data_IF_380584757870
#
_entry.id   IF_380584757870
#
_cell.length_a   1.000
_cell.length_b   1.000
_cell.length_c   1.000
_cell.angle_alpha   90.00
_cell.angle_beta   90.00
_cell.angle_gamma   90.00
#
_symmetry.space_group_name_H-M   'P 1'
#
loop_
_entity.id
_entity.type
_entity.pdbx_description
1 polymer ?
#
# COMPACT_ATOMS: atom_id res chain seq x y z
N UNK A 1 -27.66 -65.33 32.98
CA UNK A 1 -26.88 -64.21 33.02
C UNK A 1 -26.64 -64.21 31.36
N UNK A 2 -26.87 -63.26 30.86
CA UNK A 2 -26.25 -63.33 29.38
C UNK A 2 -25.34 -62.27 29.44
N UNK A 3 -24.24 -62.77 29.20
CA UNK A 3 -22.95 -61.70 29.01
C UNK A 3 -22.76 -60.83 27.58
N UNK A 4 -23.45 -59.17 27.60
CA UNK A 4 -22.88 -58.96 26.69
C UNK A 4 -21.75 -59.01 26.06
N UNK A 5 -21.39 -59.08 24.93
CA UNK A 5 -20.08 -59.09 24.40
C UNK A 5 -19.53 -57.63 24.09
N UNK A 6 -18.62 -57.50 23.91
CA UNK A 6 -17.89 -56.22 24.14
C UNK A 6 -18.36 -55.58 22.89
N UNK A 7 -18.67 -54.50 22.75
CA UNK A 7 -19.44 -53.76 21.74
C UNK A 7 -18.28 -53.51 20.70
N UNK A 8 -17.96 -53.92 19.69
CA UNK A 8 -17.22 -53.77 18.28
C UNK A 8 -17.00 -52.27 18.19
N UNK A 9 -16.36 -51.52 18.42
CA UNK A 9 -16.52 -50.16 17.68
C UNK A 9 -16.16 -50.17 16.17
N UNK A 10 -17.11 -49.54 15.54
CA UNK A 10 -16.48 -49.44 13.97
C UNK A 10 -15.77 -48.66 13.68
N UNK A 11 -14.39 -49.42 13.37
CA UNK A 11 -13.28 -49.14 13.17
C UNK A 11 -13.13 -48.51 11.60
N UNK A 12 -13.70 -48.79 10.80
CA UNK A 12 -14.31 -48.20 8.99
C UNK A 12 -14.32 -47.13 9.27
N UNK A 13 -15.15 -46.53 10.31
CA UNK A 13 -16.07 -45.22 10.01
C UNK A 13 -14.98 -44.45 11.18
N UNK A 14 -14.44 -44.95 12.22
CA UNK A 14 -13.22 -44.14 12.73
C UNK A 14 -12.25 -43.87 11.74
N UNK A 15 -11.60 -44.70 10.88
CA UNK A 15 -10.17 -44.35 10.01
C UNK A 15 -10.85 -43.31 9.12
N UNK A 16 -12.26 -43.49 8.54
CA UNK A 16 -11.98 -42.22 7.33
C UNK A 16 -12.36 -40.73 8.36
N UNK A 17 -12.97 -40.86 9.22
CA UNK A 17 -13.27 -39.56 10.20
C UNK A 17 -12.09 -39.14 10.26
N UNK A 18 -10.74 -39.93 11.00
CA UNK A 18 -9.08 -39.31 11.00
C UNK A 18 -8.88 -39.31 9.92
N UNK A 19 -8.85 -39.78 8.77
CA UNK A 19 -8.47 -39.20 7.50
C UNK A 19 -8.42 -38.11 6.91
N UNK A 20 -10.03 -37.78 7.26
CA UNK A 20 -10.51 -37.12 6.43
C UNK A 20 -10.31 -35.63 7.34
N UNK A 21 -10.11 -35.90 8.62
CA UNK A 21 -9.29 -34.87 9.50
C UNK A 21 -7.94 -34.42 9.55
N UNK A 22 -7.10 -35.58 8.94
CA UNK A 22 -5.72 -35.53 8.87
C UNK A 22 -5.63 -34.75 7.24
N UNK A 23 -6.40 -35.34 6.48
CA UNK A 23 -6.37 -34.45 4.89
C UNK A 23 -6.97 -32.82 5.32
N UNK A 24 -7.57 -32.39 6.06
CA UNK A 24 -8.49 -31.11 6.21
C UNK A 24 -7.54 -30.46 6.98
N UNK A 25 -6.15 -30.80 8.32
CA UNK A 25 -5.45 -30.40 8.67
C UNK A 25 -4.26 -30.34 8.27
N UNK A 26 -3.63 -31.11 6.81
CA UNK A 26 -2.43 -30.92 5.75
C UNK A 26 -2.77 -29.85 5.11
N UNK A 27 -4.31 -29.84 4.59
CA UNK A 27 -4.80 -28.51 3.57
C UNK A 27 -5.01 -27.51 4.09
N UNK A 28 -5.13 -27.35 5.45
CA UNK A 28 -5.14 -26.05 6.34
C UNK A 28 -3.87 -25.37 6.76
N UNK A 29 -3.11 -26.47 7.14
CA UNK A 29 -1.86 -26.06 7.68
C UNK A 29 -0.55 -25.60 6.27
N UNK A 30 -1.17 -26.25 5.25
CA UNK A 30 -0.11 -25.61 4.26
C UNK A 30 -0.25 -24.98 3.47
N UNK A 31 -1.79 -24.34 3.87
CA UNK A 31 -1.93 -22.26 3.40
C UNK A 31 -1.09 -21.96 4.18
N UNK A 32 0.40 -21.61 4.02
CA UNK A 32 0.95 -20.51 4.20
C UNK A 32 0.71 -19.47 3.44
N UNK A 33 0.16 -18.59 4.37
CA UNK A 33 0.06 -17.54 4.28
C UNK A 33 1.35 -16.22 4.87
N UNK A 34 1.92 -16.51 3.97
CA UNK A 34 3.52 -15.71 4.27
C UNK A 34 3.52 -14.37 3.68
N UNK A 35 2.37 -13.65 3.19
CA UNK A 35 2.65 -12.34 2.36
C UNK A 35 1.30 -11.46 3.09
N UNK A 36 1.26 -11.73 4.41
CA UNK A 36 0.23 -10.92 5.67
C UNK A 36 1.29 -9.49 5.39
N UNK A 37 1.22 -8.81 4.58
CA UNK A 37 1.38 -7.06 4.78
C UNK A 37 1.11 -6.61 6.56
N UNK A 38 1.97 -6.74 7.67
CA UNK A 38 1.65 -5.99 8.99
C UNK A 38 1.07 -4.76 8.54
N UNK A 39 0.21 -4.09 8.35
CA UNK A 39 -0.23 -3.02 8.40
C UNK A 39 -0.37 -2.63 9.58
N UNK A 40 0.15 -1.83 10.48
CA UNK A 40 -0.74 -1.46 11.17
C UNK A 40 -1.52 -0.31 10.79
N UNK A 41 -3.20 -0.47 11.73
CA UNK A 41 -3.69 0.57 11.20
C UNK A 41 -3.55 1.89 11.91
N UNK A 42 -3.41 2.79 10.98
CA UNK A 42 -2.79 4.39 11.66
C UNK A 42 -4.10 4.44 12.80
N UNK A 43 -3.47 5.04 14.11
CA UNK A 43 -4.48 5.72 15.23
C UNK A 43 -5.53 6.37 14.77
N UNK A 44 -6.64 6.10 15.50
CA UNK A 44 -7.91 6.51 15.29
C UNK A 44 -7.67 8.17 15.43
N UNK A 45 -8.08 9.08 14.54
CA UNK A 45 -7.81 10.22 14.78
C UNK A 45 -8.93 10.80 15.62
N UNK A 46 -8.19 11.01 16.99
CA UNK A 46 -8.73 11.50 18.15
C UNK A 46 -9.05 12.84 18.09
N UNK A 47 -10.06 13.44 16.75
CA UNK A 47 -10.21 14.93 16.17
C UNK A 47 -11.36 14.85 15.30
N UNK A 48 -12.02 16.18 15.48
CA UNK A 48 -12.91 16.40 14.18
C UNK A 48 -12.65 16.01 12.75
N UNK A 49 -12.52 15.14 12.43
CA UNK A 49 -12.25 14.71 11.23
C UNK A 49 -12.77 16.14 10.53
N UNK A 50 -12.33 16.95 10.19
CA UNK A 50 -12.20 18.31 9.26
C UNK A 50 -12.87 16.99 7.62
N UNK A 51 -13.18 17.26 7.29
CA UNK A 51 -13.75 16.25 6.11
C UNK A 51 -12.67 17.29 5.16
N UNK A 52 -11.73 17.05 4.79
CA UNK A 52 -10.25 17.59 3.97
C UNK A 52 -11.08 17.28 2.86
N UNK A 53 -11.62 18.42 2.51
CA UNK A 53 -11.84 18.41 0.68
C UNK A 53 -11.02 18.31 0.41
N UNK A 54 -10.29 17.12 -0.16
CA UNK A 54 -8.91 16.90 -1.05
C UNK A 54 -9.43 17.09 -2.08
N UNK A 55 -8.39 18.16 -2.66
CA UNK A 55 -8.74 18.76 -3.77
C UNK A 55 -8.02 18.27 -4.95
N UNK A 56 -8.93 18.28 -6.25
CA UNK A 56 -8.55 17.24 -7.62
C UNK A 56 -6.97 17.35 -7.68
N UNK A 57 -6.77 18.32 -7.74
CA UNK A 57 -5.28 18.90 -8.20
C UNK A 57 -4.26 17.81 -7.07
N UNK A 58 -4.35 17.77 -5.76
CA UNK A 58 -4.13 16.91 -5.37
C UNK A 58 -3.54 15.38 -5.44
N UNK A 59 -4.74 15.19 -6.30
CA UNK A 59 -4.38 13.41 -6.54
C UNK A 59 -4.14 12.96 -7.78
N UNK A 60 -3.20 12.25 -7.60
CA UNK A 60 -2.40 11.84 -8.86
C UNK A 60 -3.23 9.82 -9.22
N UNK A 61 -4.06 10.00 -10.09
CA UNK A 61 -4.57 8.73 -10.27
C UNK A 61 -4.01 7.53 -10.88
N UNK A 62 -3.27 6.85 -10.36
CA UNK A 62 -2.96 5.90 -10.82
C UNK A 62 -3.42 4.45 -10.98
N UNK A 63 -3.78 4.21 -12.05
CA UNK A 63 -4.74 2.58 -13.05
C UNK A 63 -3.89 2.09 -13.32
N UNK A 64 -4.15 0.96 -12.88
CA UNK A 64 -3.64 -0.07 -14.04
C UNK A 64 -4.73 -0.91 -14.83
N UNK A 65 -5.03 -1.77 -15.83
CA UNK A 65 -6.04 -2.17 -16.80
C UNK A 65 -5.96 -3.41 -16.48
N UNK A 66 -7.15 -4.37 -16.99
CA UNK A 66 -6.93 -5.45 -17.84
C UNK A 66 -5.88 -6.23 -18.50
N UNK A 67 -5.47 -5.17 -19.30
CA UNK A 67 -4.31 -5.65 -20.51
C UNK A 67 -2.49 -5.28 -19.16
N UNK A 68 -2.74 -5.09 -17.63
CA UNK A 68 -1.35 -4.95 -17.46
C UNK A 68 -0.96 -3.72 -17.62
N UNK A 69 -1.71 -2.44 -18.65
CA UNK A 69 -1.58 -1.36 -19.05
C UNK A 69 -1.06 -0.30 -17.88
N UNK A 70 -0.25 0.41 -17.53
CA UNK A 70 -0.42 1.61 -16.55
C UNK A 70 -0.95 2.76 -17.01
N UNK A 71 -1.52 3.68 -16.79
CA UNK A 71 -1.56 5.07 -16.68
C UNK A 71 -1.67 5.78 -15.34
N UNK A 72 -0.50 7.01 -15.64
CA UNK A 72 -1.05 7.86 -14.21
C UNK A 72 -0.96 9.17 -14.61
N UNK A 73 -1.74 9.84 -14.13
CA UNK A 73 -2.88 11.36 -14.20
C UNK A 73 -3.76 11.11 -15.25
N UNK A 74 -4.08 10.02 -16.32
CA UNK A 74 -4.81 9.94 -17.22
C UNK A 74 -3.75 9.65 -18.67
N UNK A 75 -2.77 9.67 -18.52
CA UNK A 75 -1.76 8.98 -20.13
C UNK A 75 -1.10 7.76 -19.18
N UNK A 76 -1.31 6.87 -20.52
CA UNK A 76 -0.76 5.53 -20.55
C UNK A 76 1.52 6.02 -20.57
N UNK A 77 1.86 4.65 -19.56
CA UNK A 77 3.21 4.77 -19.26
C UNK A 77 3.93 3.19 -19.03
N UNK A 78 5.01 3.48 -19.05
CA UNK A 78 5.76 2.57 -18.44
C UNK A 78 6.16 2.53 -17.05
N UNK A 79 5.70 1.07 -16.33
CA UNK A 79 6.53 1.41 -14.93
C UNK A 79 7.30 2.00 -14.53
N UNK A 80 8.77 1.85 -15.33
CA UNK A 80 9.77 2.44 -14.94
C UNK A 80 9.90 3.99 -14.94
N UNK A 81 8.60 4.40 -15.58
CA UNK A 81 8.77 6.32 -15.74
C UNK A 81 7.71 6.80 -14.81
N UNK A 82 7.33 5.57 -14.09
CA UNK A 82 6.47 6.09 -12.90
C UNK A 82 6.67 6.80 -11.87
N UNK A 83 8.01 6.15 -11.34
CA UNK A 83 8.95 6.65 -10.33
C UNK A 83 9.28 8.26 -10.25
N UNK A 84 9.76 8.54 -11.79
CA UNK A 84 9.88 9.92 -11.91
C UNK A 84 8.59 11.00 -12.16
N UNK A 85 7.43 10.71 -12.65
CA UNK A 85 6.42 10.79 -12.77
C UNK A 85 5.53 11.25 -10.94
N UNK A 86 5.90 10.45 -10.39
CA UNK A 86 5.70 10.42 -8.66
C UNK A 86 6.78 11.46 -8.49
N UNK A 87 7.67 11.55 -8.31
CA UNK A 87 8.72 12.57 -7.69
C UNK A 87 8.47 13.45 -8.16
N UNK A 88 8.12 13.72 -9.57
CA UNK A 88 7.61 15.62 -10.11
C UNK A 88 6.58 15.96 -9.33
N UNK A 89 5.61 14.67 -9.45
CA UNK A 89 3.71 14.98 -8.76
C UNK A 89 4.04 15.81 -7.17
N UNK A 90 4.94 15.09 -6.35
CA UNK A 90 5.09 15.44 -5.25
C UNK A 90 6.11 16.48 -4.83
N UNK A 91 6.65 16.88 -5.65
CA UNK A 91 7.58 17.72 -5.25
C UNK A 91 7.32 18.77 -6.06
N UNK A 92 6.63 18.96 -6.88
CA UNK A 92 6.09 20.41 -7.19
C UNK A 92 7.16 21.29 -7.64
N UNK A 93 8.11 20.83 -8.37
CA UNK A 93 9.32 21.83 -8.58
C UNK A 93 8.95 23.64 -9.15
N UNK A 94 7.85 23.77 -9.85
CA UNK A 94 7.86 24.62 -10.96
C UNK A 94 6.46 25.57 -10.08
N UNK A 95 5.93 24.80 -9.28
CA UNK A 95 5.05 25.51 -8.51
C UNK A 95 3.65 25.49 -9.62
N UNK A 96 3.39 24.41 -10.03
CA UNK A 96 2.14 24.66 -11.16
C UNK A 96 1.09 24.68 -10.28
N UNK A 97 -0.22 25.34 -10.77
CA UNK A 97 -1.03 25.24 -10.34
C UNK A 97 -2.15 24.06 -10.63
N UNK A 98 -1.79 22.95 -11.65
CA UNK A 98 -2.21 21.86 -11.71
C UNK A 98 -1.55 20.81 -10.69
N UNK A 99 -0.10 21.26 -9.97
CA UNK A 99 0.11 19.71 -9.15
C UNK A 99 -0.32 20.11 -7.90
N UNK A 100 -0.04 19.33 -6.76
CA UNK A 100 -0.52 19.55 -5.51
C UNK A 100 0.00 20.70 -4.64
N UNK A 101 -0.37 21.43 -3.70
CA UNK A 101 -0.10 22.53 -2.81
C UNK A 101 0.36 21.65 -1.69
N UNK A 102 1.36 22.90 -1.29
CA UNK A 102 1.80 22.92 -0.03
C UNK A 102 2.05 23.32 0.94
N UNK A 103 1.37 22.72 2.17
CA UNK A 103 1.29 23.38 3.17
C UNK A 103 2.30 23.41 3.93
N UNK A 104 2.53 24.64 4.31
CA UNK A 104 3.45 24.79 5.73
C UNK A 104 3.29 24.42 7.11
N UNK A 105 4.24 23.37 6.95
CA UNK A 105 3.44 22.57 8.84
C UNK A 105 5.11 22.54 9.69
N UNK A 106 4.61 23.04 10.58
CA UNK A 106 5.63 23.06 11.38
C UNK A 106 5.93 21.09 12.28
N UNK A 107 7.26 20.97 11.79
CA UNK A 107 8.07 19.47 12.15
C UNK A 107 8.78 19.85 13.08
N UNK A 108 7.92 19.13 14.33
CA UNK A 108 9.00 19.17 16.18
C UNK A 108 10.30 18.17 15.58
N UNK A 109 11.44 19.56 15.73
CA UNK A 109 13.08 19.28 15.69
C UNK A 109 13.81 19.50 14.28
N UNK A 110 12.93 20.11 13.13
CA UNK A 110 13.41 20.92 11.95
C UNK A 110 13.05 22.48 11.86
N UNK A 111 11.59 22.61 12.03
CA UNK A 111 10.96 23.86 11.95
C UNK A 111 9.71 23.88 10.73
N UNK A 112 9.23 25.31 10.47
CA UNK A 112 8.18 24.99 9.34
C UNK A 112 9.05 24.45 8.17
N UNK A 113 8.44 23.52 7.16
CA UNK A 113 8.68 22.82 6.33
C UNK A 113 7.26 22.80 5.27
N UNK A 114 7.36 22.91 3.42
CA UNK A 114 6.53 23.11 2.86
C UNK A 114 6.13 21.54 2.56
N UNK A 115 5.68 21.05 3.20
CA UNK A 115 4.96 19.81 2.98
C UNK A 115 3.82 19.55 1.94
N UNK A 116 4.17 18.51 1.16
CA UNK A 116 3.23 18.40 0.21
C UNK A 116 1.53 17.90 0.21
N UNK A 117 1.14 18.28 0.02
CA UNK A 117 -0.34 17.37 0.16
C UNK A 117 -0.87 16.27 -0.39
N UNK A 118 0.17 15.94 -1.83
CA UNK A 118 0.19 15.17 -2.99
C UNK A 118 -0.43 13.87 -2.42
N UNK A 119 -1.33 13.33 -3.05
CA UNK A 119 -2.14 12.19 -2.38
C UNK A 119 -2.16 11.12 -3.93
N UNK A 120 -1.60 9.85 -3.40
CA UNK A 120 -1.00 8.83 -5.21
C UNK A 120 -2.67 7.74 -4.65
N UNK A 121 -3.24 7.83 -5.89
CA UNK A 121 -4.67 6.86 -5.84
C UNK A 121 -4.31 6.14 -6.83
N UNK A 122 -3.67 4.42 -6.00
CA UNK A 122 -3.64 3.22 -6.91
C UNK A 122 -5.39 3.09 -7.19
N UNK A 123 -5.41 2.68 -8.06
CA UNK A 123 -6.30 2.09 -8.78
C UNK A 123 -6.27 1.04 -9.77
N UNK A 124 -7.05 -0.14 -9.41
CA UNK A 124 -6.75 -1.52 -10.36
C UNK A 124 -7.80 -1.95 -10.64
N UNK A 125 -7.87 -2.74 -11.64
CA UNK A 125 -8.65 -3.71 -12.50
C UNK A 125 -9.33 -4.78 -11.62
N UNK A 126 -10.54 -5.44 -11.62
CA UNK A 126 -10.19 -7.16 -11.21
C UNK A 126 -9.60 -7.88 -11.99
N UNK A 127 -9.29 -7.57 -12.94
CA UNK A 127 -8.27 -8.90 -13.95
C UNK A 127 -7.11 -8.34 -13.78
N UNK A 128 -6.62 -7.24 -13.37
CA UNK A 128 -5.25 -6.50 -13.03
C UNK A 128 -4.21 -7.92 -12.61
N UNK A 129 -3.22 -8.24 -12.95
CA UNK A 129 -2.39 -9.26 -12.44
C UNK A 129 -2.12 -8.97 -11.27
N UNK A 130 -1.63 -9.75 -10.01
CA UNK A 130 -0.99 -9.57 -8.81
C UNK A 130 0.42 -8.54 -9.10
N UNK A 131 1.52 -9.81 -9.98
CA UNK A 131 2.31 -8.97 -10.54
C UNK A 131 2.69 -7.75 -10.66
N UNK A 132 1.59 -7.24 -11.72
CA UNK A 132 1.59 -5.65 -11.91
C UNK A 132 1.36 -4.66 -11.02
N UNK A 133 0.60 -5.48 -10.15
CA UNK A 133 0.10 -4.30 -8.84
C UNK A 133 1.20 -4.24 -8.59
N UNK A 134 1.94 -5.10 -7.82
CA UNK A 134 2.95 -5.59 -6.79
C UNK A 134 4.26 -4.33 -7.45
N UNK A 135 4.20 -4.66 -9.05
CA UNK A 135 5.41 -3.74 -9.54
C UNK A 135 5.32 -2.00 -9.48
N UNK A 136 4.05 -1.84 -10.11
CA UNK A 136 3.65 -0.41 -9.59
C UNK A 136 4.00 -0.13 -8.24
N UNK A 137 3.39 -1.03 -7.47
CA UNK A 137 3.28 -0.45 -5.96
C UNK A 137 4.85 -0.13 -5.49
N UNK A 138 5.85 -0.96 -5.51
CA UNK A 138 6.87 -0.63 -5.53
C UNK A 138 7.96 0.40 -6.04
N UNK A 139 7.50 0.57 -7.31
CA UNK A 139 8.24 1.69 -8.00
C UNK A 139 7.05 3.26 -7.36
N UNK A 140 5.94 3.15 -6.77
CA UNK A 140 5.70 4.34 -5.63
C UNK A 140 6.28 4.51 -4.50
N UNK A 141 6.11 3.23 -3.99
CA UNK A 141 7.40 3.17 -2.82
C UNK A 141 8.97 3.49 -3.10
N UNK A 142 9.50 3.63 -4.29
CA UNK A 142 10.49 3.96 -4.63
C UNK A 142 10.91 5.35 -4.99
N UNK A 143 9.63 5.96 -5.28
CA UNK A 143 9.77 7.26 -5.60
C UNK A 143 10.30 8.21 -4.59
N UNK A 144 9.39 7.76 -3.11
CA UNK A 144 8.95 8.28 -2.05
C UNK A 144 10.48 8.19 -1.51
N UNK A 145 11.01 6.92 -1.24
CA UNK A 145 12.25 6.49 -0.53
C UNK A 145 13.66 7.65 -1.26
N UNK A 146 13.48 7.82 -3.04
CA UNK A 146 14.01 8.70 -3.20
C UNK A 146 14.37 9.85 -2.70
N UNK A 147 12.79 10.66 -2.54
CA UNK A 147 12.88 12.16 -2.14
C UNK A 147 13.30 12.50 -0.38
N UNK A 148 12.93 10.93 0.25
CA UNK A 148 13.54 10.80 1.49
C UNK A 148 14.84 11.03 1.37
N UNK A 149 15.50 10.13 0.92
CA UNK A 149 16.74 9.69 0.45
C UNK A 149 17.45 11.20 0.46
N UNK A 150 17.37 11.78 -0.73
CA UNK A 150 17.47 13.23 -1.50
C UNK A 150 17.63 14.54 -0.28
N UNK A 151 16.39 14.72 0.94
CA UNK A 151 16.25 15.21 1.88
C UNK A 151 16.93 15.07 3.09
N UNK A 152 17.13 13.70 2.99
CA UNK A 152 18.49 13.21 4.50
C UNK A 152 19.48 13.54 4.02
N UNK A 153 20.11 13.51 2.41
CA UNK A 153 21.32 14.17 2.11
C UNK A 153 21.80 15.20 2.67
N UNK A 154 20.96 15.91 1.82
CA UNK A 154 20.38 17.55 1.92
C UNK A 154 20.44 17.81 3.26
N UNK A 155 20.09 17.81 4.51
CA UNK A 155 20.13 18.06 5.94
C UNK A 155 21.17 17.24 6.73
N UNK A 156 21.94 16.34 6.09
CA UNK A 156 22.23 15.02 7.10
C UNK A 156 23.85 14.54 6.36
N UNK A 157 23.74 14.57 5.14
CA UNK A 157 24.80 14.10 4.54
C UNK A 157 24.58 12.98 4.33
N UNK A 158 23.78 11.98 4.99
CA UNK A 158 23.86 10.27 5.14
C UNK A 158 22.09 10.44 4.23
N UNK A 159 22.26 8.47 4.10
CA UNK A 159 20.60 8.34 3.60
C UNK A 159 20.25 8.34 4.77
N UNK A 160 18.44 8.08 4.19
CA UNK A 160 17.48 7.88 5.25
C UNK A 160 17.65 6.90 6.33
N UNK A 161 18.24 5.49 5.65
CA UNK A 161 18.66 4.30 6.45
C UNK A 161 19.36 4.11 7.14
N UNK A 162 20.19 5.40 7.18
CA UNK A 162 21.70 5.51 8.07
C UNK A 162 21.24 6.53 9.43
N UNK A 163 19.99 6.93 9.08
CA UNK A 163 19.56 8.63 10.22
C UNK A 163 18.64 7.36 11.54
N UNK A 164 19.11 8.09 12.52
CA UNK A 164 18.78 7.92 14.01
C UNK A 164 17.04 7.98 13.79
N UNK A 165 16.32 7.65 14.71
CA UNK A 165 14.77 7.28 14.93
C UNK A 165 13.90 9.13 14.91
N UNK A 166 14.79 9.66 15.39
CA UNK A 166 14.33 11.46 15.51
C UNK A 166 14.22 11.82 14.43
N UNK A 167 15.55 11.90 13.24
CA UNK A 167 15.57 12.06 12.01
C UNK A 167 14.59 11.74 11.02
N UNK A 168 14.72 9.94 11.33
CA UNK A 168 13.49 9.22 10.44
C UNK A 168 11.97 10.23 10.26
N UNK A 169 12.25 10.63 11.81
CA UNK A 169 10.64 10.81 11.82
C UNK A 169 10.48 12.26 11.29
N UNK A 170 11.15 12.92 11.27
CA UNK A 170 11.43 14.51 10.53
C UNK A 170 11.20 14.31 9.08
N UNK A 171 11.87 13.38 8.73
CA UNK A 171 11.83 12.78 6.96
C UNK A 171 10.47 12.59 6.42
N UNK A 172 9.88 11.58 7.61
CA UNK A 172 8.89 11.00 7.14
C UNK A 172 7.46 12.14 7.85
N UNK A 173 7.58 12.85 8.34
CA UNK A 173 6.69 14.16 8.49
C UNK A 173 6.89 15.20 7.13
N UNK A 174 8.46 15.45 6.88
CA UNK A 174 8.44 16.63 6.09
C UNK A 174 7.87 15.18 4.32
N UNK A 175 7.80 14.28 4.51
CA UNK A 175 7.69 13.55 3.08
C UNK A 175 6.93 12.51 4.00
N UNK A 176 5.51 12.74 3.65
CA UNK A 176 4.59 11.79 4.15
C UNK A 176 3.79 10.75 3.09
N UNK A 177 3.78 9.45 3.33
CA UNK A 177 4.19 8.28 2.50
C UNK A 177 2.00 8.42 1.87
N UNK A 178 1.31 9.32 1.37
CA UNK A 178 -0.02 8.99 1.24
C UNK A 178 -0.20 8.57 0.04
N UNK A 179 -0.61 7.34 0.37
CA UNK A 179 -0.85 6.23 -0.84
C UNK A 179 -2.42 5.99 -0.29
N UNK A 180 -3.81 5.69 -1.30
CA UNK A 180 -4.83 5.83 -1.01
C UNK A 180 -5.25 4.36 -2.26
N UNK A 181 -5.89 3.41 -1.49
CA UNK A 181 -5.66 2.04 -2.67
C UNK A 181 -7.52 2.34 -2.72
N UNK A 182 -8.12 2.21 -3.79
CA UNK A 182 -9.44 2.36 -4.21
C UNK A 182 -9.67 0.85 -4.59
N UNK A 183 -11.02 0.94 -3.93
CA UNK A 183 -12.01 -0.75 -4.56
C UNK A 183 -11.44 -0.50 -6.05
N UNK A 184 -11.58 -1.79 -6.46
CA UNK A 184 -11.51 -2.38 -7.80
C UNK A 184 -12.69 -1.80 -8.41
N UNK A 185 -13.16 -0.71 -9.53
CA UNK A 185 -13.98 -0.47 -10.01
C UNK A 185 -14.56 -1.87 -11.54
N UNK A 186 -15.64 -2.12 -11.42
CA UNK A 186 -16.09 -2.67 -12.47
C UNK A 186 -15.97 -1.96 -13.68
N UNK A 187 -14.82 -2.06 -14.46
CA UNK A 187 -15.53 -1.85 -16.05
C UNK A 187 -16.33 -2.42 -17.22
N UNK A 188 -17.54 -2.81 -16.57
CA UNK A 188 -18.54 -3.31 -16.82
C UNK A 188 -19.75 -2.78 -17.30
N UNK A 189 -19.46 -1.87 -18.10
CA UNK A 189 -20.68 -0.95 -18.69
C UNK A 189 -20.46 0.22 -19.69
N UNK A 190 -19.62 0.15 -20.72
CA UNK A 190 -19.88 0.95 -21.89
C UNK A 190 -20.86 0.57 -23.45
N UNK A 191 -21.64 0.13 -23.64
CA UNK A 191 -22.27 -0.19 -25.36
C UNK A 191 -21.38 0.07 -26.21
#
# INVERSE_FOLDING_TARGET
>A
MATRGPMEINSSSMADIAFLLLTYFLMTTTMDQNYGLRRQLPPPVTGEVENQQINERNVIIVRINSLDRLFAGGQPMDVSMLKDKIKEFILNPTDDPKLPEKKMTYIEGYGDYPVSNGVISLQNDRSTTYKAYIEVQNEIVAAINEIRDDFSIKNWGMPYSRLDEERQRIVRDAIPQQISEAEPKDVTGGK
#
